data_IF_145109021520
#
_entry.id   IF_145109021520
#
_cell.length_a   1.000
_cell.length_b   1.000
_cell.length_c   1.000
_cell.angle_alpha   90.00
_cell.angle_beta   90.00
_cell.angle_gamma   90.00
#
_symmetry.space_group_name_H-M   'P 1'
#
loop_
_entity.id
_entity.type
_entity.pdbx_description
1 polymer ?
#
# COMPACT_ATOMS: atom_id res chain seq x y z
N UNK A 1 -9.84 -9.39 5.92
CA UNK A 1 -9.08 -7.93 6.02
C UNK A 1 -7.83 -8.37 6.76
N UNK A 2 -6.80 -7.95 6.59
CA UNK A 2 -5.40 -7.84 7.11
C UNK A 2 -5.54 -6.13 7.82
N UNK A 3 -4.42 -5.85 8.58
CA UNK A 3 -4.59 -4.91 9.38
C UNK A 3 -3.55 -3.87 8.07
N UNK A 4 -3.83 -2.12 7.82
CA UNK A 4 -3.16 -1.66 7.35
C UNK A 4 -1.91 -1.42 7.49
N UNK A 5 -0.88 -0.79 6.96
CA UNK A 5 0.17 -0.24 6.78
C UNK A 5 0.01 1.39 6.90
N UNK A 6 0.83 2.08 7.90
CA UNK A 6 0.57 3.70 7.79
C UNK A 6 2.65 3.77 8.10
N UNK A 7 3.00 5.22 7.65
CA UNK A 7 4.38 5.57 7.14
C UNK A 7 4.28 7.14 6.95
N UNK A 8 5.10 7.75 8.18
CA UNK A 8 5.47 9.12 7.39
C UNK A 8 6.84 8.69 7.17
N UNK A 9 7.18 9.60 5.76
CA UNK A 9 8.63 9.74 5.50
C UNK A 9 8.73 11.01 5.31
N UNK A 10 9.97 11.72 5.58
CA UNK A 10 10.51 13.22 5.40
C UNK A 10 11.26 12.92 4.26
N UNK A 11 10.75 14.05 3.53
CA UNK A 11 11.65 14.63 2.07
C UNK A 11 11.28 15.65 1.57
N UNK A 12 11.96 16.13 1.31
CA UNK A 12 12.07 17.46 0.46
C UNK A 12 11.61 18.67 2.18
N UNK A 13 11.91 18.70 3.04
CA UNK A 13 10.83 19.70 4.07
C UNK A 13 9.67 19.14 4.29
N UNK A 14 9.01 18.16 3.42
CA UNK A 14 7.54 17.95 3.92
C UNK A 14 7.57 16.07 4.27
N UNK A 15 6.44 16.32 5.27
CA UNK A 15 6.45 14.90 5.69
C UNK A 15 4.94 14.61 5.28
N UNK A 16 5.34 13.35 4.22
CA UNK A 16 4.50 12.45 3.39
C UNK A 16 3.99 11.47 4.42
N UNK A 17 2.54 10.92 4.57
CA UNK A 17 2.00 10.54 4.91
C UNK A 17 1.57 9.01 4.09
N UNK A 18 1.99 7.74 4.38
CA UNK A 18 2.06 7.11 2.88
C UNK A 18 0.52 5.83 3.73
N UNK A 19 -0.28 5.73 3.61
CA UNK A 19 -0.95 4.41 3.70
C UNK A 19 -1.40 3.38 3.02
N UNK A 20 -1.98 2.13 3.28
CA UNK A 20 -1.97 0.92 2.51
C UNK A 20 -3.07 0.60 3.24
N UNK A 21 -4.20 0.24 2.73
CA UNK A 21 -5.34 -0.73 3.39
C UNK A 21 -5.76 -1.53 2.35
N UNK A 22 -6.19 -2.85 2.89
CA UNK A 22 -6.86 -3.95 2.37
C UNK A 22 -8.54 -3.60 2.15
N UNK A 23 -8.65 -3.68 1.02
CA UNK A 23 -10.32 -3.43 1.03
C UNK A 23 -10.91 -4.84 0.81
N UNK A 24 -10.26 -6.00 1.58
CA UNK A 24 -10.90 -7.41 1.31
C UNK A 24 -11.03 -8.46 0.13
N UNK A 25 -10.73 -9.61 0.34
CA UNK A 25 -10.74 -10.40 -0.48
C UNK A 25 -12.02 -10.14 -1.83
N UNK A 26 -12.88 -9.93 -1.41
CA UNK A 26 -13.71 -9.72 -2.51
C UNK A 26 -13.96 -8.65 -3.61
N UNK A 27 -13.65 -7.72 -2.84
CA UNK A 27 -12.86 -6.67 -4.28
C UNK A 27 -11.35 -6.99 -4.77
N UNK A 28 -10.61 -7.94 -4.35
CA UNK A 28 -9.17 -8.43 -4.69
C UNK A 28 -8.36 -7.55 -4.74
N UNK A 29 -8.20 -6.79 -3.93
CA UNK A 29 -7.34 -5.25 -3.95
C UNK A 29 -7.08 -4.85 -2.69
N UNK A 30 -5.93 -3.65 -2.67
CA UNK A 30 -5.85 -3.21 -1.69
C UNK A 30 -5.31 -1.45 -1.97
N UNK A 31 -5.45 -0.62 -1.59
CA UNK A 31 -5.72 1.14 -1.97
C UNK A 31 -3.89 1.41 -1.07
N UNK A 32 -3.18 2.38 -2.00
CA UNK A 32 -2.54 3.00 -1.81
C UNK A 32 -2.54 4.87 -1.80
N UNK A 33 -2.34 5.50 -0.86
CA UNK A 33 -2.78 6.96 -0.61
C UNK A 33 -2.01 7.59 0.15
N UNK A 34 -1.32 8.50 -0.84
CA UNK A 34 -0.20 9.45 -0.07
C UNK A 34 -1.24 11.45 0.44
N UNK A 35 -0.69 11.01 1.49
CA UNK A 35 -0.92 12.70 2.04
C UNK A 35 -0.01 13.85 2.43
N UNK A 36 -0.11 14.75 1.76
CA UNK A 36 0.40 16.05 2.36
C UNK A 36 -0.66 17.27 3.36
N UNK A 37 -0.62 17.38 4.82
CA UNK A 37 -1.58 17.66 5.31
C UNK A 37 -2.95 17.63 5.01
N UNK A 38 -3.06 15.98 5.42
CA UNK A 38 -4.20 15.64 5.10
C UNK A 38 -5.11 15.88 3.34
N UNK A 39 -4.17 16.35 2.56
CA UNK A 39 -4.44 16.55 1.11
C UNK A 39 -3.89 15.54 0.67
N UNK A 40 -4.57 14.67 -0.45
CA UNK A 40 -4.56 13.74 -0.99
C UNK A 40 -3.96 13.92 -2.64
N UNK A 41 -2.33 13.40 -2.21
CA UNK A 41 -1.67 13.66 -3.74
C UNK A 41 -1.24 12.61 -4.41
N UNK A 42 -1.87 11.36 -4.22
CA UNK A 42 -1.79 9.95 -5.12
C UNK A 42 -2.70 9.08 -4.28
N UNK A 43 -3.35 8.52 -5.34
CA UNK A 43 -4.13 7.52 -4.83
C UNK A 43 -4.28 6.19 -5.79
N UNK A 44 -4.06 5.13 -5.21
CA UNK A 44 -4.08 3.46 -6.04
C UNK A 44 -4.63 2.57 -6.14
N UNK A 45 -5.25 1.88 -6.51
CA UNK A 45 -6.02 0.16 -6.13
C UNK A 45 -5.00 -0.53 -6.51
N UNK A 46 -4.44 -1.55 -6.05
CA UNK A 46 -3.55 -2.50 -6.52
C UNK A 46 -4.56 -3.72 -6.20
N UNK A 47 -4.40 -4.80 -7.37
CA UNK A 47 -4.91 -5.97 -7.18
C UNK A 47 -4.52 -7.01 -7.14
N UNK A 48 -4.73 -8.08 -6.16
CA UNK A 48 -3.73 -9.21 -5.54
C UNK A 48 -4.92 -10.39 -5.65
N UNK A 49 -5.57 -10.60 -6.84
CA UNK A 49 -6.44 -11.57 -7.42
C UNK A 49 -5.24 -12.66 -8.42
N UNK A 50 -4.05 -12.83 -8.26
CA UNK A 50 -3.45 -13.90 -8.20
C UNK A 50 -3.24 -14.58 -7.12
N UNK A 51 -3.19 -13.66 -5.78
CA UNK A 51 -2.81 -14.59 -4.40
C UNK A 51 -3.79 -15.17 -4.09
N UNK A 52 -4.96 -14.46 -4.38
CA UNK A 52 -6.64 -15.49 -4.06
C UNK A 52 -6.83 -16.49 -5.22
N UNK A 53 -6.17 -16.78 -6.23
CA UNK A 53 -6.25 -17.94 -6.99
C UNK A 53 -5.42 -18.95 -6.80
N UNK A 54 -4.25 -18.77 -5.93
CA UNK A 54 -3.28 -19.58 -4.94
C UNK A 54 -4.34 -20.15 -4.06
N UNK A 55 -5.65 -19.84 -3.73
CA UNK A 55 -6.27 -20.64 -2.28
C UNK A 55 -5.57 -21.24 -1.46
N UNK A 56 -4.59 -20.31 -1.20
CA UNK A 56 -3.04 -20.76 -0.18
C UNK A 56 -4.12 -20.86 1.38
N UNK A 57 -3.73 -20.98 2.77
CA UNK A 57 -5.06 -21.35 3.78
C UNK A 57 -4.52 -19.74 4.42
N UNK A 58 -5.65 -19.53 5.02
CA UNK A 58 -5.80 -18.15 5.16
C UNK A 58 -4.15 -17.42 6.01
N UNK A 59 -3.69 -18.09 6.67
CA UNK A 59 -2.59 -17.67 7.18
C UNK A 59 -1.54 -17.36 6.27
N UNK A 60 -1.25 -18.25 5.55
CA UNK A 60 -0.16 -17.96 4.43
C UNK A 60 -0.84 -16.72 3.27
N UNK A 61 -2.38 -16.98 2.99
CA UNK A 61 -2.42 -15.86 2.42
C UNK A 61 -2.39 -13.93 2.81
N UNK A 62 -2.43 -14.26 4.13
CA UNK A 62 -2.26 -12.97 4.84
C UNK A 62 -1.11 -12.64 5.03
N UNK A 63 0.17 -13.54 5.07
CA UNK A 63 1.45 -13.17 5.33
C UNK A 63 1.63 -12.92 3.44
N UNK A 64 1.29 -13.57 2.29
CA UNK A 64 1.82 -12.70 0.75
C UNK A 64 1.44 -11.58 0.64
N UNK A 65 0.33 -11.22 1.27
CA UNK A 65 -0.89 -10.12 0.94
C UNK A 65 0.05 -8.82 1.62
N UNK A 66 0.42 -9.40 2.94
CA UNK A 66 0.87 -8.45 3.17
C UNK A 66 2.66 -7.90 3.17
N UNK A 67 3.29 -9.04 2.51
CA UNK A 67 4.31 -8.68 1.92
C UNK A 67 4.07 -7.77 1.01
N UNK A 68 2.94 -8.29 0.09
CA UNK A 68 2.59 -7.20 -1.02
C UNK A 68 2.46 -5.75 -0.43
N UNK A 69 1.67 -6.23 0.34
CA UNK A 69 1.77 -4.16 0.96
C UNK A 69 2.94 -3.70 0.94
N UNK A 70 3.56 -4.44 2.05
CA UNK A 70 5.31 -3.85 2.39
C UNK A 70 6.00 -3.35 0.64
N UNK A 71 5.96 -4.06 0.33
CA UNK A 71 6.57 -3.94 -1.49
C UNK A 71 6.12 -2.94 -1.61
N UNK A 72 4.42 -2.97 -1.76
CA UNK A 72 4.11 -1.67 -2.53
C UNK A 72 4.25 -0.31 -1.63
N UNK A 73 4.16 -0.29 -0.49
CA UNK A 73 4.84 0.95 0.34
C UNK A 73 6.46 1.58 0.10
N UNK A 74 7.13 0.43 0.02
CA UNK A 74 8.53 0.94 0.19
C UNK A 74 8.72 1.21 -1.71
N UNK A 75 7.96 1.00 -2.81
CA UNK A 75 8.18 1.53 -3.84
C UNK A 75 7.33 2.96 -3.90
N UNK A 76 6.66 3.36 -3.10
CA UNK A 76 5.99 4.72 -3.12
C UNK A 76 6.84 5.25 -2.43
N UNK A 77 7.53 4.93 -1.33
CA UNK A 77 8.38 5.76 -0.50
C UNK A 77 9.81 6.22 -1.69
N UNK A 78 10.41 5.39 -2.13
CA UNK A 78 11.89 5.45 -2.92
C UNK A 78 11.09 6.52 -4.14
N UNK A 79 9.82 6.03 -4.79
CA UNK A 79 9.35 7.03 -5.66
C UNK A 79 9.22 8.71 -5.34
N UNK A 80 8.83 9.09 -3.70
CA UNK A 80 8.99 10.01 -3.48
C UNK A 80 10.00 10.63 -3.34
N UNK A 81 11.26 9.68 -2.98
CA UNK A 81 12.65 10.36 -2.94
C UNK A 81 12.80 10.26 -4.15
N UNK A 82 12.75 9.97 -5.34
CA UNK A 82 13.63 10.39 -6.61
C UNK A 82 12.85 11.17 -7.27
N UNK A 83 11.62 11.85 -6.56
CA UNK A 83 10.69 13.14 -7.24
C UNK A 83 9.69 12.66 -8.28
N UNK A 84 9.41 11.34 -8.25
CA UNK A 84 8.91 10.67 -9.28
C UNK A 84 6.99 10.48 -8.67
N UNK A 85 7.09 11.35 -7.66
CA UNK A 85 5.36 11.39 -7.28
C UNK A 85 4.73 11.71 -8.63
N UNK A 86 3.67 10.75 -8.75
CA UNK A 86 2.74 11.19 -10.15
C UNK A 86 1.80 12.10 -9.50
#
# INVERSE_FOLDING_TARGET
>A
VIVGLNRVFAHGGKDYHIQVEDLGDAQAAFEVRIYDHGTVLFQKKVAYSEIIAKALPRLEHDEELRSLMEKTLNTVQAAIAKGKLP
#
